data_IF_550170011717
#
_entry.id   IF_550170011717
#
_cell.length_a   1.000
_cell.length_b   1.000
_cell.length_c   1.000
_cell.angle_alpha   90.00
_cell.angle_beta   90.00
_cell.angle_gamma   90.00
#
_symmetry.space_group_name_H-M   'P 1'
#
loop_
_entity.id
_entity.type
_entity.pdbx_description
1 polymer ?
#
# COMPACT_ATOMS: atom_id res chain seq x y z
N UNK A 1 -26.17 -48.38 -4.29
CA UNK A 1 -25.76 -49.17 -3.87
C UNK A 1 -24.59 -49.64 -4.96
N UNK A 2 -23.60 -49.94 -4.12
CA UNK A 2 -23.32 -50.55 -3.01
C UNK A 2 -21.55 -49.65 -2.41
N UNK A 3 -21.45 -49.84 -1.29
CA UNK A 3 -20.32 -49.86 -0.82
C UNK A 3 -20.13 -50.09 1.12
N UNK A 4 -19.98 -51.01 1.79
CA UNK A 4 -18.41 -50.89 2.56
C UNK A 4 -18.95 -52.18 3.70
N UNK A 5 -18.51 -53.04 4.00
CA UNK A 5 -18.18 -54.26 5.00
C UNK A 5 -17.24 -53.96 5.67
N UNK A 6 -16.75 -53.71 6.74
CA UNK A 6 -16.35 -54.70 7.94
C UNK A 6 -15.20 -55.37 8.31
N UNK A 7 -14.05 -56.08 8.81
CA UNK A 7 -14.22 -55.44 10.67
C UNK A 7 -13.23 -55.92 11.31
N UNK A 8 -13.01 -55.77 12.64
CA UNK A 8 -12.56 -56.72 13.66
C UNK A 8 -11.07 -56.83 13.01
N UNK A 9 -10.04 -56.70 14.39
CA UNK A 9 -10.06 -56.94 16.35
C UNK A 9 -9.54 -58.32 16.25
N UNK A 10 -8.59 -57.49 17.28
CA UNK A 10 -8.56 -58.49 18.80
C UNK A 10 -7.73 -59.55 19.17
N UNK A 11 -6.30 -59.53 19.77
CA UNK A 11 -6.12 -59.99 21.21
C UNK A 11 -5.28 -61.06 21.16
N UNK A 12 -3.84 -61.47 21.27
CA UNK A 12 -3.48 -61.81 23.47
C UNK A 12 -2.29 -61.96 23.51
N UNK A 13 -2.47 -61.77 24.40
CA UNK A 13 -0.95 -61.92 25.69
C UNK A 13 -0.12 -63.06 25.44
N UNK A 14 0.94 -63.08 25.70
CA UNK A 14 2.26 -63.66 26.96
C UNK A 14 3.57 -62.85 27.80
N UNK A 15 3.10 -63.42 28.89
CA UNK A 15 4.45 -63.50 29.60
C UNK A 15 5.32 -64.23 30.33
N UNK A 16 6.80 -63.79 30.35
CA UNK A 16 7.65 -64.29 31.10
C UNK A 16 8.42 -63.36 32.03
N UNK A 17 9.04 -64.16 32.60
CA UNK A 17 9.94 -63.66 33.70
C UNK A 17 11.04 -64.45 33.76
N UNK A 18 12.22 -63.75 33.91
CA UNK A 18 13.00 -64.55 35.01
C UNK A 18 14.41 -62.91 34.46
N UNK A 19 14.62 -63.09 35.75
CA UNK A 19 16.30 -61.99 36.12
C UNK A 19 17.29 -62.70 35.95
N UNK A 20 18.18 -62.03 35.52
CA UNK A 20 19.84 -61.95 36.49
C UNK A 20 20.83 -60.94 36.04
N UNK A 21 21.23 -60.57 36.83
CA UNK A 21 22.51 -59.23 37.00
C UNK A 21 23.77 -59.57 36.28
N UNK A 22 24.28 -58.66 35.51
CA UNK A 22 26.03 -58.50 35.76
C UNK A 22 26.15 -57.13 34.91
N UNK A 23 26.73 -56.06 35.19
CA UNK A 23 27.82 -55.25 34.99
C UNK A 23 28.39 -55.73 33.83
N UNK A 24 28.48 -54.23 33.15
CA UNK A 24 29.71 -53.58 33.06
C UNK A 24 29.42 -51.99 32.28
N UNK A 25 30.12 -51.32 32.44
CA UNK A 25 30.21 -49.31 32.94
C UNK A 25 30.50 -49.21 31.14
N UNK A 26 29.65 -47.98 30.76
CA UNK A 26 29.92 -46.83 29.54
C UNK A 26 31.17 -46.98 29.21
N UNK A 27 30.54 -47.10 27.82
CA UNK A 27 31.37 -46.58 26.30
C UNK A 27 31.14 -45.47 26.17
N UNK A 28 31.99 -44.50 25.87
CA UNK A 28 32.51 -43.17 25.87
C UNK A 28 31.03 -43.01 24.44
N UNK A 29 30.05 -42.08 24.61
CA UNK A 29 29.66 -41.49 22.99
C UNK A 29 30.36 -39.93 23.02
N UNK A 30 30.58 -40.13 21.86
CA UNK A 30 30.99 -38.37 21.65
C UNK A 30 29.90 -38.04 21.05
N UNK A 31 29.98 -36.00 22.26
CA UNK A 31 28.82 -35.71 22.12
C UNK A 31 28.71 -34.68 20.35
N UNK A 32 28.06 -35.04 19.18
CA UNK A 32 27.49 -34.30 18.28
C UNK A 32 27.24 -32.87 18.97
N UNK A 33 28.30 -31.83 18.39
CA UNK A 33 28.43 -30.25 18.75
C UNK A 33 27.15 -30.10 17.22
N UNK A 34 26.05 -29.83 17.78
CA UNK A 34 25.01 -29.42 16.28
C UNK A 34 25.17 -27.83 16.35
N UNK A 35 25.65 -26.97 15.74
CA UNK A 35 26.00 -25.97 15.40
C UNK A 35 24.76 -25.24 15.14
N UNK A 36 24.04 -24.74 15.86
CA UNK A 36 22.77 -24.15 15.05
C UNK A 36 22.61 -22.78 14.55
N UNK A 37 23.38 -22.65 13.23
CA UNK A 37 23.42 -21.45 12.59
C UNK A 37 22.02 -20.63 12.31
N UNK A 38 21.80 -20.02 13.11
CA UNK A 38 21.00 -18.99 13.15
C UNK A 38 20.82 -17.94 11.74
N UNK A 39 19.58 -18.06 10.98
CA UNK A 39 19.49 -17.77 10.21
C UNK A 39 18.76 -16.61 10.69
N UNK A 40 19.76 -15.57 10.70
CA UNK A 40 19.29 -13.79 10.74
C UNK A 40 18.18 -13.56 9.96
N UNK A 41 17.07 -13.71 9.81
CA UNK A 41 15.93 -13.40 8.30
C UNK A 41 15.75 -12.03 8.75
N UNK A 42 16.70 -11.22 8.19
CA UNK A 42 16.86 -9.50 8.31
C UNK A 42 15.20 -9.33 7.15
N UNK A 43 14.28 -9.07 7.88
CA UNK A 43 12.76 -8.56 7.21
C UNK A 43 13.42 -6.75 6.77
N UNK A 44 13.77 -6.58 5.78
CA UNK A 44 13.77 -5.55 5.06
C UNK A 44 12.55 -4.93 4.86
N UNK A 45 12.15 -4.18 5.78
CA UNK A 45 10.54 -3.29 5.11
C UNK A 45 10.79 -2.45 4.35
N UNK A 46 10.18 -2.77 2.56
CA UNK A 46 10.23 -1.20 2.19
C UNK A 46 9.99 0.06 2.72
N UNK A 47 10.97 0.84 2.66
CA UNK A 47 10.17 2.17 3.01
C UNK A 47 9.53 3.15 1.45
N UNK A 48 8.07 3.40 1.91
CA UNK A 48 7.74 4.18 1.34
C UNK A 48 8.74 5.71 0.61
N UNK A 49 8.44 5.83 -0.67
CA UNK A 49 9.49 6.85 -1.81
C UNK A 49 8.88 8.10 -0.81
N UNK A 50 8.29 8.67 -0.14
CA UNK A 50 7.53 9.79 0.53
C UNK A 50 8.39 9.84 2.08
N UNK A 51 8.39 8.66 2.52
CA UNK A 51 9.45 8.59 3.87
C UNK A 51 10.95 9.26 3.96
N UNK A 52 11.07 9.45 2.62
CA UNK A 52 12.81 10.33 2.39
C UNK A 52 12.38 11.15 2.31
N UNK A 53 11.24 12.24 2.48
CA UNK A 53 11.20 13.58 2.63
C UNK A 53 10.90 14.14 3.87
N UNK A 54 11.37 15.28 4.28
CA UNK A 54 11.23 15.28 6.20
C UNK A 54 9.73 16.52 6.18
N UNK A 55 9.34 16.23 6.71
CA UNK A 55 7.67 17.25 6.86
C UNK A 55 8.39 18.86 7.58
N UNK A 56 9.63 18.80 7.71
CA UNK A 56 10.10 20.50 8.94
C UNK A 56 10.26 20.97 7.22
N UNK A 57 10.47 20.47 6.11
CA UNK A 57 11.05 20.94 4.16
C UNK A 57 9.69 21.52 3.46
N UNK A 58 9.95 22.83 3.18
CA UNK A 58 8.59 23.06 1.99
C UNK A 58 8.98 22.20 0.63
N UNK A 59 7.61 21.22 0.29
CA UNK A 59 7.53 20.48 -0.80
C UNK A 59 6.99 21.02 -1.83
N UNK A 60 7.54 20.89 -2.87
CA UNK A 60 6.67 21.68 -4.13
C UNK A 60 6.59 20.26 -5.03
N UNK A 61 4.90 19.97 -5.18
CA UNK A 61 4.82 18.89 -5.99
C UNK A 61 4.22 19.62 -7.62
N UNK A 62 5.12 19.43 -8.69
CA UNK A 62 4.13 20.49 -9.82
C UNK A 62 3.09 19.71 -10.27
N UNK A 63 2.11 20.01 -10.87
CA UNK A 63 1.06 19.60 -11.68
C UNK A 63 1.19 19.64 -12.89
N UNK A 64 0.83 18.04 -13.40
CA UNK A 64 0.99 17.56 -14.92
C UNK A 64 -0.10 18.17 -15.80
N UNK A 65 -0.78 18.61 -15.18
CA UNK A 65 -2.40 19.24 -15.86
C UNK A 65 -1.51 20.13 -16.61
N UNK A 66 -0.52 21.18 -16.08
CA UNK A 66 -0.05 22.14 -17.00
C UNK A 66 0.77 21.64 -18.20
N UNK A 67 1.34 19.95 -18.13
CA UNK A 67 2.73 20.00 -18.98
C UNK A 67 1.81 19.56 -20.14
N UNK A 68 3.05 19.75 -21.01
CA UNK A 68 2.99 19.61 -22.61
C UNK A 68 3.03 17.65 -22.87
N UNK A 69 1.72 17.42 -23.13
CA UNK A 69 1.26 15.86 -22.61
C UNK A 69 2.08 15.48 -24.36
N UNK A 70 2.27 15.48 -25.19
CA UNK A 70 2.91 15.03 -26.17
C UNK A 70 4.29 14.81 -26.27
N UNK A 71 4.62 15.43 -24.74
CA UNK A 71 6.10 14.95 -24.24
C UNK A 71 6.67 14.87 -22.83
N UNK A 72 5.38 14.05 -22.43
CA UNK A 72 5.15 14.09 -20.78
C UNK A 72 5.99 13.86 -20.16
N UNK A 73 6.83 12.70 -20.49
CA UNK A 73 7.99 12.25 -19.92
C UNK A 73 9.25 12.86 -19.66
N UNK A 74 9.33 13.72 -20.88
CA UNK A 74 10.77 15.02 -21.03
C UNK A 74 10.24 16.12 -19.82
N UNK A 75 8.63 16.44 -20.12
CA UNK A 75 8.66 17.35 -19.28
C UNK A 75 9.36 16.77 -17.86
N UNK A 76 8.51 15.77 -17.33
CA UNK A 76 8.60 15.35 -15.73
C UNK A 76 10.09 15.44 -15.47
N UNK A 77 10.73 14.75 -16.29
CA UNK A 77 12.27 14.66 -16.29
C UNK A 77 12.95 16.35 -15.95
N UNK A 78 12.08 17.17 -17.05
CA UNK A 78 12.64 18.39 -16.43
C UNK A 78 12.47 19.19 -15.18
N UNK A 79 11.30 18.96 -14.84
CA UNK A 79 10.71 19.14 -13.65
C UNK A 79 11.51 18.75 -12.43
N UNK A 80 11.81 17.42 -12.21
CA UNK A 80 12.85 16.57 -11.42
C UNK A 80 14.15 17.09 -11.55
N UNK A 81 14.76 17.42 -12.96
CA UNK A 81 16.11 18.14 -12.66
C UNK A 81 16.69 19.54 -12.01
N UNK A 82 15.18 20.09 -12.20
CA UNK A 82 14.56 21.71 -11.37
C UNK A 82 14.77 21.23 -10.04
N UNK A 83 14.55 20.28 -9.39
CA UNK A 83 14.37 20.32 -8.20
C UNK A 83 13.02 20.05 -7.46
N UNK A 84 12.03 19.74 -7.95
CA UNK A 84 10.90 18.93 -7.48
C UNK A 84 10.76 18.20 -6.54
N UNK A 85 9.88 17.72 -5.40
CA UNK A 85 9.88 17.10 -4.89
C UNK A 85 9.08 15.86 -4.98
N UNK A 86 7.90 15.96 -5.51
CA UNK A 86 6.81 15.28 -6.03
C UNK A 86 6.31 15.58 -7.12
N UNK A 87 5.88 14.62 -7.91
CA UNK A 87 4.52 14.92 -9.04
C UNK A 87 3.51 14.52 -8.84
N UNK A 88 2.64 15.85 -9.18
CA UNK A 88 1.28 15.90 -8.60
C UNK A 88 0.16 15.51 -9.77
N UNK A 89 -0.52 14.64 -10.00
CA UNK A 89 -1.28 14.08 -10.68
C UNK A 89 -2.98 14.46 -10.43
N UNK A 90 -3.53 15.38 -11.08
CA UNK A 90 -4.83 15.59 -10.90
C UNK A 90 -6.02 14.32 -12.27
N UNK A 91 -6.56 14.03 -11.36
CA UNK A 91 -7.59 12.91 -12.15
C UNK A 91 -8.78 13.45 -11.65
N UNK A 92 -9.50 13.48 -13.35
CA UNK A 92 -11.22 14.18 -13.39
C UNK A 92 -11.78 12.72 -14.37
N UNK A 93 -12.65 13.32 -13.73
CA UNK A 93 -13.95 11.99 -14.16
C UNK A 93 -15.45 12.34 -15.28
N UNK A 94 -14.86 13.77 -15.33
CA UNK A 94 -15.82 14.50 -15.70
C UNK A 94 -17.79 14.53 -15.13
N UNK A 95 -17.62 13.94 -13.94
CA UNK A 95 -18.72 13.89 -12.96
C UNK A 95 -18.59 14.81 -11.62
N UNK A 96 -17.38 14.66 -10.96
CA UNK A 96 -17.52 14.95 -9.66
C UNK A 96 -17.12 16.52 -9.69
N UNK A 97 -16.08 16.97 -10.98
CA UNK A 97 -15.47 18.30 -12.05
C UNK A 97 -16.06 18.12 -13.19
N UNK A 98 -16.29 19.12 -13.99
CA UNK A 98 -16.75 19.48 -15.49
C UNK A 98 -15.47 19.43 -16.07
N UNK A 99 -14.75 18.39 -16.08
CA UNK A 99 -13.50 18.20 -16.99
C UNK A 99 -13.20 16.95 -16.61
N UNK A 100 -12.07 16.16 -18.01
CA UNK A 100 -11.71 14.88 -17.91
C UNK A 100 -10.44 14.96 -18.10
N UNK A 101 -9.72 14.16 -17.39
CA UNK A 101 -8.16 14.68 -17.71
C UNK A 101 -7.72 13.04 -18.38
N UNK A 102 -6.70 12.32 -17.12
CA UNK A 102 -6.45 11.15 -17.04
C UNK A 102 -6.77 10.10 -16.45
N UNK A 103 -5.89 8.72 -16.51
CA UNK A 103 -6.60 7.98 -15.85
C UNK A 103 -5.16 6.94 -15.37
N UNK A 104 -5.02 5.25 -14.74
CA UNK A 104 -3.82 5.06 -14.13
C UNK A 104 -2.84 4.62 -15.44
N UNK A 105 -3.41 4.46 -16.69
CA UNK A 105 -2.11 4.28 -17.66
C UNK A 105 -1.36 5.58 -17.88
N UNK A 106 -1.69 6.68 -17.74
CA UNK A 106 -0.38 7.49 -17.46
C UNK A 106 0.57 7.40 -16.20
N UNK A 107 -0.55 6.95 -14.83
CA UNK A 107 0.83 7.39 -13.86
C UNK A 107 1.16 5.85 -13.71
N UNK A 108 1.04 4.68 -14.68
CA UNK A 108 2.18 3.55 -14.92
C UNK A 108 2.98 3.82 -16.09
N UNK A 109 2.96 4.38 -17.29
CA UNK A 109 3.63 5.19 -17.89
C UNK A 109 4.86 6.45 -17.37
N UNK A 110 3.95 6.85 -16.20
CA UNK A 110 5.54 8.07 -15.68
C UNK A 110 5.83 7.51 -14.66
N UNK A 111 5.75 6.14 -14.10
CA UNK A 111 6.58 5.29 -13.00
C UNK A 111 7.76 4.79 -13.08
N UNK A 112 7.92 4.44 -14.61
CA UNK A 112 9.70 4.21 -15.00
C UNK A 112 9.97 5.36 -15.30
N UNK A 113 9.59 6.31 -15.65
CA UNK A 113 10.61 7.40 -15.63
C UNK A 113 10.80 8.27 -14.90
N UNK A 114 10.23 8.22 -13.38
CA UNK A 114 10.60 9.05 -12.35
C UNK A 114 10.54 8.04 -11.15
N UNK A 115 11.57 8.35 -10.06
CA UNK A 115 11.51 7.76 -8.99
C UNK A 115 11.37 8.46 -7.72
N UNK A 116 10.69 9.77 -8.58
CA UNK A 116 10.19 10.59 -7.23
C UNK A 116 8.54 10.02 -6.61
N UNK A 117 8.21 10.67 -5.62
CA UNK A 117 6.52 10.24 -5.54
C UNK A 117 5.29 10.23 -6.13
N UNK A 118 4.64 9.58 -7.09
CA UNK A 118 3.82 10.49 -7.48
C UNK A 118 2.14 10.39 -6.98
N UNK A 119 2.02 11.85 -6.82
CA UNK A 119 0.91 12.22 -5.90
C UNK A 119 -0.10 12.33 -6.71
N UNK A 120 -0.79 11.36 -6.62
CA UNK A 120 -2.41 11.54 -6.68
C UNK A 120 -3.80 11.78 -6.30
N UNK A 121 -4.12 12.66 -7.06
CA UNK A 121 -5.38 13.19 -6.74
C UNK A 121 -6.89 13.23 -7.49
N UNK A 122 -7.50 12.48 -6.75
CA UNK A 122 -8.75 12.08 -7.33
C UNK A 122 -9.77 12.64 -7.03
N UNK A 123 -10.06 13.49 -8.11
CA UNK A 123 -11.50 14.65 -8.32
C UNK A 123 -12.58 13.61 -9.28
N UNK A 124 -13.14 12.56 -8.60
CA UNK A 124 -13.75 11.68 -8.96
C UNK A 124 -14.83 11.39 -7.90
N UNK A 125 -15.74 10.54 -9.19
CA UNK A 125 -16.94 9.74 -8.03
C UNK A 125 -16.84 8.63 -7.54
N UNK A 126 -16.92 7.74 -6.48
CA UNK A 126 -16.59 6.40 -6.35
C UNK A 126 -15.38 6.37 -6.30
N UNK A 127 -14.48 6.90 -5.11
CA UNK A 127 -13.15 7.14 -5.65
C UNK A 127 -12.76 5.15 -5.50
N UNK A 128 -13.38 4.52 -3.99
CA UNK A 128 -12.96 3.14 -3.76
C UNK A 128 -12.37 2.35 -4.95
N UNK A 129 -13.39 2.60 -5.86
CA UNK A 129 -13.61 1.64 -7.07
C UNK A 129 -11.96 1.66 -7.87
N UNK A 130 -11.55 3.19 -7.83
CA UNK A 130 -10.56 3.48 -8.29
C UNK A 130 -8.94 3.24 -7.86
N UNK A 131 -9.11 3.34 -6.70
CA UNK A 131 -7.94 3.48 -5.77
C UNK A 131 -6.98 2.13 -6.26
N UNK A 132 -7.24 1.11 -6.66
CA UNK A 132 -6.40 0.05 -6.39
C UNK A 132 -6.02 -0.18 -7.62
N UNK A 133 -6.41 0.75 -8.60
CA UNK A 133 -5.99 0.86 -9.83
C UNK A 133 -4.66 1.69 -10.03
N UNK A 134 -4.98 2.50 -9.50
CA UNK A 134 -3.92 4.26 -9.24
C UNK A 134 -2.54 3.45 -8.37
N UNK A 135 -3.01 2.64 -7.48
CA UNK A 135 -2.11 2.14 -6.70
C UNK A 135 -0.98 1.15 -7.06
N UNK A 136 -1.46 0.36 -8.24
CA UNK A 136 -1.23 -0.60 -9.03
C UNK A 136 -0.10 -0.01 -10.07
N UNK A 137 -0.99 1.02 -10.64
CA UNK A 137 -0.41 1.49 -11.46
C UNK A 137 1.24 2.60 -10.99
N UNK A 138 1.52 2.42 -9.70
CA UNK A 138 2.65 3.07 -9.09
C UNK A 138 2.77 4.41 -8.31
N UNK A 139 1.46 4.53 -7.76
CA UNK A 139 0.81 5.61 -7.26
C UNK A 139 1.39 5.91 -5.90
N UNK A 140 2.42 6.56 -5.08
CA UNK A 140 2.55 6.50 -3.79
C UNK A 140 2.16 7.73 -2.82
N UNK A 141 1.04 8.71 -3.06
CA UNK A 141 0.02 9.05 -2.38
C UNK A 141 -1.29 8.78 -3.20
N UNK A 142 -2.15 8.72 -2.56
CA UNK A 142 -3.68 8.77 -3.24
C UNK A 142 -4.28 9.49 -2.38
N UNK A 143 -4.93 10.88 -2.92
CA UNK A 143 -6.04 11.52 -1.89
C UNK A 143 -7.18 11.48 -2.70
N UNK A 144 -8.05 11.76 -1.38
CA UNK A 144 -9.52 11.69 -2.08
C UNK A 144 -10.42 12.18 -1.69
N UNK A 145 -11.80 12.83 -2.46
CA UNK A 145 -12.68 14.35 -1.57
C UNK A 145 -13.72 13.47 -0.50
N UNK A 146 -13.64 14.61 0.63
CA UNK A 146 -14.20 13.81 1.94
C UNK A 146 -15.31 14.79 1.85
N UNK A 147 -15.69 15.22 0.40
CA UNK A 147 -17.26 15.40 -0.04
C UNK A 147 -18.00 14.20 -0.58
N UNK A 148 -19.46 14.56 0.23
CA UNK A 148 -20.13 13.35 0.32
C UNK A 148 -20.90 12.99 -1.39
N UNK A 149 -20.21 14.10 -2.10
CA UNK A 149 -20.57 13.56 -3.71
C UNK A 149 -19.66 13.09 -4.34
N UNK A 150 -18.37 13.14 -3.61
CA UNK A 150 -17.35 11.74 -4.16
C UNK A 150 -17.45 10.60 -3.10
N UNK A 151 -17.42 10.79 -1.79
CA UNK A 151 -16.84 9.33 -0.89
C UNK A 151 -18.07 9.30 -0.10
N UNK A 152 -19.04 7.80 -0.25
CA UNK A 152 -19.87 8.00 0.82
C UNK A 152 -19.06 7.62 2.31
N UNK A 153 -18.55 6.35 2.01
CA UNK A 153 -17.80 6.26 3.11
C UNK A 153 -16.22 6.27 3.20
N UNK A 154 -15.77 7.56 3.92
CA UNK A 154 -14.61 8.18 3.63
C UNK A 154 -13.66 6.97 4.35
N UNK A 155 -13.96 7.33 6.32
CA UNK A 155 -12.83 6.04 7.18
C UNK A 155 -12.64 4.72 6.36
N UNK A 156 -13.56 4.17 5.20
CA UNK A 156 -13.12 2.91 4.82
C UNK A 156 -12.26 3.33 3.68
N UNK A 157 -12.21 4.50 2.74
CA UNK A 157 -11.77 4.61 1.46
C UNK A 157 -10.28 5.17 2.07
N UNK A 158 -10.09 5.97 3.24
CA UNK A 158 -8.85 5.96 3.58
C UNK A 158 -7.90 5.00 4.44
N UNK A 159 -9.32 4.16 4.90
CA UNK A 159 -8.03 2.89 5.09
C UNK A 159 -7.71 1.77 4.49
N UNK A 160 -8.54 1.85 3.47
CA UNK A 160 -8.29 0.84 1.85
C UNK A 160 -6.83 1.76 1.32
N UNK A 161 -6.47 2.56 1.06
CA UNK A 161 -5.59 3.49 0.51
C UNK A 161 -4.42 3.10 1.50
N UNK A 162 -4.41 3.11 2.53
CA UNK A 162 -3.00 2.77 3.37
C UNK A 162 -3.06 1.01 3.40
N UNK A 163 -4.27 0.13 3.17
CA UNK A 163 -4.46 -1.14 3.57
C UNK A 163 -3.46 -1.53 1.89
N UNK A 164 -3.30 -0.93 0.65
CA UNK A 164 -2.82 -0.97 -0.39
C UNK A 164 -1.82 -1.03 -0.53
N UNK A 165 -1.04 0.21 0.40
CA UNK A 165 0.53 0.59 0.58
C UNK A 165 0.75 1.95 -0.22
N UNK A 166 -0.40 2.69 -0.29
CA UNK A 166 -0.26 4.13 -0.52
C UNK A 166 -0.09 4.84 0.58
N UNK A 167 -0.02 5.87 0.83
CA UNK A 167 0.03 7.13 1.39
C UNK A 167 -1.32 7.55 1.47
N UNK A 168 -2.01 7.59 2.10
CA UNK A 168 -3.29 7.93 2.32
C UNK A 168 -4.06 10.01 2.46
N UNK A 169 -4.08 10.49 1.80
CA UNK A 169 -4.60 11.66 1.73
C UNK A 169 -6.22 12.22 1.51
N UNK A 170 -6.42 13.04 2.26
CA UNK A 170 -8.28 13.39 2.09
C UNK A 170 -7.83 15.02 1.31
N UNK A 171 -8.74 15.32 0.88
CA UNK A 171 -8.89 16.48 0.18
C UNK A 171 -10.27 17.73 0.43
N UNK A 172 -10.06 18.95 1.10
CA UNK A 172 -11.21 19.40 0.99
C UNK A 172 -11.64 21.03 0.27
N UNK A 173 -12.65 20.84 -0.41
CA UNK A 173 -12.87 22.01 -1.23
C UNK A 173 -13.06 23.22 -0.49
N UNK A 174 -13.09 24.67 -0.91
CA UNK A 174 -12.70 25.57 -0.44
C UNK A 174 -14.49 26.00 0.54
N UNK A 175 -15.31 25.61 0.24
CA UNK A 175 -16.16 25.46 0.83
C UNK A 175 -16.52 24.89 1.76
N UNK A 176 -15.84 23.41 1.85
CA UNK A 176 -15.89 22.53 3.10
C UNK A 176 -15.28 22.60 3.97
N UNK A 177 -16.27 22.75 5.43
CA UNK A 177 -15.32 22.94 6.56
C UNK A 177 -14.12 21.82 7.15
N UNK A 178 -13.46 22.21 7.71
CA UNK A 178 -12.54 21.11 8.65
C UNK A 178 -13.42 20.34 9.75
N UNK A 179 -14.60 20.47 9.69
CA UNK A 179 -14.86 19.42 10.43
C UNK A 179 -15.37 18.39 9.98
N UNK A 180 -15.26 18.31 8.88
CA UNK A 180 -16.05 17.36 7.83
C UNK A 180 -14.62 16.15 7.77
N UNK A 181 -13.68 16.30 8.19
CA UNK A 181 -12.30 15.04 8.01
C UNK A 181 -12.08 15.18 10.08
N UNK A 182 -12.58 15.56 10.64
CA UNK A 182 -12.59 15.32 12.38
C UNK A 182 -12.08 14.13 12.40
N UNK A 183 -12.99 13.07 12.24
CA UNK A 183 -13.18 11.60 12.99
C UNK A 183 -12.10 11.11 11.31
N UNK A 184 -11.31 11.39 10.63
CA UNK A 184 -10.58 10.85 9.77
C UNK A 184 -8.56 11.37 9.80
N UNK A 185 -8.83 12.55 10.94
CA UNK A 185 -7.55 12.94 10.64
C UNK A 185 -6.65 12.22 11.34
N UNK A 186 -7.10 11.52 12.37
CA UNK A 186 -5.55 10.45 12.95
C UNK A 186 -5.53 9.16 12.02
N UNK A 187 -6.25 8.70 11.03
CA UNK A 187 -5.66 7.84 9.80
C UNK A 187 -4.99 8.69 8.65
N UNK A 188 -4.86 9.82 8.16
CA UNK A 188 -4.54 10.51 7.11
C UNK A 188 -3.26 10.85 7.55
N UNK A 189 -2.14 10.64 5.75
CA UNK A 189 -0.97 10.74 6.12
C UNK A 189 -0.94 12.33 5.61
N UNK A 190 -1.89 13.02 4.42
CA UNK A 190 -1.72 14.14 3.77
C UNK A 190 -3.65 14.68 4.35
N UNK A 191 -3.38 15.91 4.29
CA UNK A 191 -4.63 16.86 4.00
C UNK A 191 -3.87 18.09 2.62
N UNK A 192 -4.82 17.94 1.62
CA UNK A 192 -4.89 18.65 0.92
C UNK A 192 -5.87 20.00 1.05
N UNK A 193 -5.70 21.06 1.16
CA UNK A 193 -6.75 22.28 0.68
C UNK A 193 -6.65 22.62 -0.08
N UNK A 194 -8.02 22.92 -1.44
CA UNK A 194 -8.29 23.07 -2.65
C UNK A 194 -8.28 24.66 -2.11
N UNK A 195 -7.49 25.41 -3.00
CA UNK A 195 -6.98 27.28 -2.95
C UNK A 195 -8.27 27.44 -3.65
N UNK A 196 -8.14 26.84 -4.64
CA UNK A 196 -9.72 27.17 -5.97
C UNK A 196 -10.75 26.14 -6.13
N UNK A 197 -11.52 26.01 -6.81
CA UNK A 197 -12.38 25.23 -6.91
C UNK A 197 -11.96 24.38 -8.27
N UNK A 198 -12.07 22.66 -7.76
CA UNK A 198 -11.59 22.00 -9.10
C UNK A 198 -11.93 21.88 -9.95
N UNK A 199 -11.44 21.72 -10.96
CA UNK A 199 -11.95 21.20 -12.24
C UNK A 199 -10.86 22.25 -13.35
N UNK A 200 -10.23 22.70 -13.63
CA UNK A 200 -9.50 23.97 -14.30
C UNK A 200 -8.20 23.89 -13.67
N UNK A 201 -7.29 23.88 -14.26
CA UNK A 201 -6.04 24.26 -14.13
C UNK A 201 -5.47 25.65 -14.59
#
# INVERSE_FOLDING_TARGET
>A
MASTTTSLCSSTLQSQINGLSLHKNSLFHPRSLTFSRRKISTVVKASSRVDKFSKSDIIVSPSILSANFAKLGEQVKAVELAGCDWIHVDVMDGRFVPNITIGPLVVDALRPVTDLPLDVHLMIVEPDQRVPDFIKAGADIVSIHCEQSSTIHLHRAINQVKSLGAKAGVVLNPGTPLSAIEYVLDVVDLVLIMSVNPGFG
#
